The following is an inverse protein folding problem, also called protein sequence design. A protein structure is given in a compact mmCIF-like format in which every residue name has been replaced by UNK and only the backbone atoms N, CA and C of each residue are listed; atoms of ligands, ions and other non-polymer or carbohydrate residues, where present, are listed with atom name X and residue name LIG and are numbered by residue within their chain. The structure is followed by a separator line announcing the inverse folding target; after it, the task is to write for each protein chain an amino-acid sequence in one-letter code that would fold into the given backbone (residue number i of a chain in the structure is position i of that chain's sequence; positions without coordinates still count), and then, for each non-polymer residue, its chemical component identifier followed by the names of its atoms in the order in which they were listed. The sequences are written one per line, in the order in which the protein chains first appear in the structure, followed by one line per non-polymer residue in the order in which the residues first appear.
data_IF_533332112955
#
_entry.id   IF_533332112955
#
_cell.length_a   1.000
_cell.length_b   1.000
_cell.length_c   1.000
_cell.angle_alpha   90.00
_cell.angle_beta   90.00
_cell.angle_gamma   90.00
#
_symmetry.space_group_name_H-M   'P 1'
#
loop_
_entity.id
_entity.type
_entity.pdbx_description
1 polymer ?
#
# COMPACT_ATOMS: atom_id res chain seq x y z
N UNK A 1 -5.27 -20.95 -5.40
CA UNK A 1 -6.51 -19.80 -5.34
C UNK A 1 -8.10 -20.68 -5.04
N UNK A 2 -8.92 -19.68 -4.28
CA UNK A 2 -9.49 -20.23 -4.04
C UNK A 2 -10.12 -21.65 -3.15
N UNK A 3 -9.30 -21.99 -2.45
CA UNK A 3 -8.91 -23.15 -1.45
C UNK A 3 -9.87 -22.41 -0.39
N UNK A 4 -10.31 -23.47 0.24
CA UNK A 4 -11.12 -23.32 1.38
C UNK A 4 -10.00 -22.94 2.71
N UNK A 5 -10.53 -21.77 3.57
CA UNK A 5 -9.34 -21.22 4.60
C UNK A 5 -8.60 -20.57 3.44
N UNK A 6 -8.25 -20.28 3.04
CA UNK A 6 -6.94 -19.56 2.25
C UNK A 6 -7.94 -18.17 1.84
N UNK A 7 -7.98 -17.45 2.49
CA UNK A 7 -8.62 -16.07 1.63
C UNK A 7 -7.21 -15.16 1.01
N UNK A 8 -7.74 -14.37 0.09
CA UNK A 8 -6.93 -13.43 -1.13
C UNK A 8 -6.69 -12.39 -0.21
N UNK A 9 -5.47 -11.93 -0.21
CA UNK A 9 -4.43 -10.84 0.59
C UNK A 9 -4.67 -9.63 -0.74
N UNK A 10 -4.94 -8.70 -0.23
CA UNK A 10 -5.21 -7.32 -0.73
C UNK A 10 -3.96 -6.51 0.00
N UNK A 11 -3.40 -5.45 -0.66
CA UNK A 11 -2.85 -4.44 0.09
C UNK A 11 -4.06 -3.45 0.70
N UNK A 12 -3.63 -3.27 1.70
CA UNK A 12 -4.80 -1.87 2.44
C UNK A 12 -4.01 -0.53 1.95
N UNK A 13 -4.53 0.23 0.74
CA UNK A 13 -4.50 1.19 -0.21
C UNK A 13 -4.15 2.36 1.08
N UNK A 14 -5.12 2.61 2.11
CA UNK A 14 -5.58 3.58 3.04
C UNK A 14 -4.23 3.81 3.44
N UNK A 15 -3.59 2.87 4.00
CA UNK A 15 -2.54 3.15 5.16
C UNK A 15 -0.75 3.70 4.05
N UNK A 16 -1.23 3.52 2.39
CA UNK A 16 -0.32 4.00 1.73
C UNK A 16 -0.64 5.58 1.04
N UNK A 17 -1.59 6.07 1.49
CA UNK A 17 -2.08 7.02 1.06
C UNK A 17 -1.09 8.53 0.86
N UNK A 18 -0.91 8.86 2.31
CA UNK A 18 0.42 9.58 2.69
C UNK A 18 1.59 9.80 1.75
N UNK A 19 2.20 8.09 1.60
CA UNK A 19 3.37 7.88 0.80
C UNK A 19 2.93 7.91 -0.76
N UNK A 20 1.75 7.71 -1.35
CA UNK A 20 1.81 7.99 -2.65
C UNK A 20 1.44 9.77 -2.82
N UNK A 21 0.85 10.37 -2.14
CA UNK A 21 0.63 11.25 -2.10
C UNK A 21 1.99 12.36 -1.97
N UNK A 22 2.72 11.64 -1.22
CA UNK A 22 3.96 12.70 -1.11
C UNK A 22 5.34 12.17 -2.28
N UNK A 23 5.00 11.05 -3.31
CA UNK A 23 6.04 10.76 -3.95
C UNK A 23 4.92 11.44 -5.66
N UNK A 24 3.79 11.35 -5.63
CA UNK A 24 3.26 12.36 -6.79
C UNK A 24 3.60 13.71 -6.69
N UNK A 25 3.63 14.42 -5.59
CA UNK A 25 4.36 15.52 -4.84
C UNK A 25 5.50 15.91 -5.35
N UNK A 26 6.62 14.95 -5.74
CA UNK A 26 8.03 15.36 -6.18
C UNK A 26 9.03 14.45 -4.59
N UNK A 27 8.45 14.28 -3.84
CA UNK A 27 8.87 13.95 -2.56
C UNK A 27 9.44 12.43 -2.61
N UNK A 28 10.45 12.27 -3.77
CA UNK A 28 11.36 11.01 -3.78
C UNK A 28 12.07 10.00 -2.45
N UNK A 29 12.01 11.15 -1.81
CA UNK A 29 12.67 10.67 -0.16
C UNK A 29 11.55 10.08 0.51
N UNK A 30 9.98 9.71 0.39
CA UNK A 30 9.38 9.56 0.81
C UNK A 30 9.28 8.23 1.58
N UNK A 31 9.42 7.38 2.72
CA UNK A 31 9.03 6.57 3.01
C UNK A 31 7.86 5.68 3.24
N UNK A 32 8.11 4.54 2.77
CA UNK A 32 6.35 3.35 3.21
C UNK A 32 5.86 3.65 4.38
N UNK A 33 4.82 3.31 4.61
CA UNK A 33 4.41 2.59 6.06
C UNK A 33 5.16 1.93 6.87
N UNK A 34 5.56 1.45 7.99
CA UNK A 34 6.38 0.23 8.70
C UNK A 34 5.43 -1.13 8.65
#
# INVERSE_FOLDING_TARGET
CAQPHNPSLYTNIFEYTDWIQNIIAGNLAATCPP
#
